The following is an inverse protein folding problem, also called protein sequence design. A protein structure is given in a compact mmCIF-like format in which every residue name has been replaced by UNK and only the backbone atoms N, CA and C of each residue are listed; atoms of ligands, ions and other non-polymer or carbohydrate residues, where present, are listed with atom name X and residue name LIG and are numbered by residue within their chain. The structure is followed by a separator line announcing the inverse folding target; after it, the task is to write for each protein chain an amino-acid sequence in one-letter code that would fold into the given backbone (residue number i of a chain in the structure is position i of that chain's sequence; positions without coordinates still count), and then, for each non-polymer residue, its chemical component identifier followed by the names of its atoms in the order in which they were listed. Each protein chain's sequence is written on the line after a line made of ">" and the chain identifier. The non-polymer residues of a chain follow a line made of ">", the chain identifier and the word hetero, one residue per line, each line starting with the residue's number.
data_IF_242113886341
#
_entry.id   IF_242113886341
#
_cell.length_a   1.000
_cell.length_b   1.000
_cell.length_c   1.000
_cell.angle_alpha   90.00
_cell.angle_beta   90.00
_cell.angle_gamma   90.00
#
_symmetry.space_group_name_H-M   'P 1'
#
loop_
_entity.id
_entity.type
_entity.pdbx_description
1 polymer ?
#
# COMPACT_ATOMS: atom_id res chain seq x y z
N UNK A 1 19.05 25.69 -20.37
CA UNK A 1 17.45 25.76 -20.43
C UNK A 1 17.87 24.43 -21.95
N UNK A 2 16.91 23.32 -21.23
CA UNK A 2 16.59 22.33 -22.34
C UNK A 2 15.26 22.09 -22.86
N UNK A 3 14.89 22.61 -23.68
CA UNK A 3 13.55 22.68 -24.32
C UNK A 3 13.21 20.59 -24.16
N UNK A 4 12.24 20.84 -23.52
CA UNK A 4 11.57 19.10 -23.29
C UNK A 4 9.95 19.61 -23.79
N UNK A 5 9.35 20.38 -24.91
CA UNK A 5 7.94 19.88 -24.77
C UNK A 5 8.17 18.05 -25.55
N UNK A 6 8.48 17.61 -24.19
CA UNK A 6 8.12 16.27 -23.92
C UNK A 6 6.51 16.36 -23.53
N UNK A 7 5.79 16.14 -24.76
CA UNK A 7 4.33 15.59 -24.51
C UNK A 7 4.09 14.55 -23.74
N UNK A 8 3.49 14.91 -22.68
CA UNK A 8 3.03 13.99 -21.51
C UNK A 8 2.17 12.66 -22.57
N UNK A 9 2.44 11.50 -22.01
CA UNK A 9 2.29 10.59 -22.75
C UNK A 9 0.85 10.95 -21.72
N UNK A 10 -0.37 10.49 -22.41
CA UNK A 10 -1.68 9.85 -21.78
C UNK A 10 -2.28 8.53 -22.17
N UNK A 11 -1.80 7.12 -20.97
CA UNK A 11 -2.84 6.08 -21.62
C UNK A 11 -3.93 5.33 -22.14
N UNK A 12 -4.94 6.54 -21.36
CA UNK A 12 -6.03 6.67 -22.03
C UNK A 12 -7.08 7.67 -21.89
N UNK A 13 -6.55 8.75 -23.29
CA UNK A 13 -6.79 10.10 -23.32
C UNK A 13 -8.82 9.71 -23.22
N UNK A 14 -9.28 8.90 -23.44
CA UNK A 14 -10.78 8.61 -23.56
C UNK A 14 -11.27 9.02 -21.77
N UNK A 15 -10.68 8.32 -20.56
CA UNK A 15 -11.00 8.28 -19.26
C UNK A 15 -10.20 9.33 -18.48
N UNK A 16 -8.57 9.46 -19.19
CA UNK A 16 -7.77 10.40 -18.09
C UNK A 16 -8.26 11.69 -18.64
N UNK A 17 -8.93 12.38 -19.87
CA UNK A 17 -9.39 13.28 -20.02
C UNK A 17 -11.18 13.70 -19.70
N UNK A 18 -11.58 12.86 -19.76
CA UNK A 18 -13.16 13.08 -19.43
C UNK A 18 -13.64 14.25 -18.82
N UNK A 19 -14.40 14.71 -19.49
CA UNK A 19 -15.10 15.73 -18.42
C UNK A 19 -15.63 15.70 -17.15
N UNK A 20 -15.89 16.29 -15.52
CA UNK A 20 -16.15 15.90 -14.76
C UNK A 20 -18.23 15.42 -14.84
N UNK A 21 -18.61 16.29 -15.87
CA UNK A 21 -20.29 15.62 -15.99
C UNK A 21 -20.16 14.27 -17.08
N UNK A 22 -19.31 13.91 -17.59
CA UNK A 22 -19.56 12.44 -18.19
C UNK A 22 -18.80 11.78 -17.38
N UNK A 23 -17.40 11.69 -16.63
CA UNK A 23 -17.13 10.77 -15.48
C UNK A 23 -18.33 10.65 -14.28
N UNK A 24 -19.29 11.72 -14.33
CA UNK A 24 -20.06 11.44 -13.01
C UNK A 24 -21.41 10.53 -13.15
N UNK A 25 -21.87 10.37 -14.62
CA UNK A 25 -22.15 9.71 -15.48
C UNK A 25 -21.69 8.21 -15.52
N UNK A 26 -20.78 7.97 -16.11
CA UNK A 26 -20.07 7.03 -16.41
C UNK A 26 -20.45 6.01 -14.64
N UNK A 27 -19.68 7.28 -13.92
CA UNK A 27 -19.56 5.99 -12.34
C UNK A 27 -20.73 6.20 -11.77
N UNK A 28 -22.02 6.59 -12.20
CA UNK A 28 -23.36 6.68 -12.16
C UNK A 28 -23.82 4.85 -12.45
N UNK A 29 -23.22 4.68 -13.55
CA UNK A 29 -23.69 3.57 -14.61
C UNK A 29 -23.29 2.57 -14.08
N UNK A 30 -21.88 2.47 -14.13
CA UNK A 30 -21.14 1.43 -13.06
C UNK A 30 -21.27 1.11 -11.69
N UNK A 31 -21.86 2.22 -11.30
CA UNK A 31 -22.05 1.99 -9.61
C UNK A 31 -23.43 1.73 -9.41
N UNK A 32 -24.38 1.69 -10.69
CA UNK A 32 -25.89 0.91 -10.35
C UNK A 32 -25.17 -0.54 -10.91
N UNK A 33 -24.29 -0.95 -11.82
CA UNK A 33 -24.17 -2.34 -12.06
C UNK A 33 -23.01 -3.04 -11.15
N UNK A 34 -22.54 -2.43 -10.23
CA UNK A 34 -21.91 -3.30 -9.51
C UNK A 34 -22.52 -3.27 -7.96
N UNK A 35 -23.37 -2.40 -7.88
CA UNK A 35 -24.09 -2.37 -6.97
C UNK A 35 -25.79 -3.19 -7.18
N UNK A 36 -26.17 -3.66 -8.35
CA UNK A 36 -26.54 -4.63 -8.67
C UNK A 36 -25.66 -6.34 -8.54
N UNK A 37 -25.05 -5.89 -9.21
CA UNK A 37 -24.45 -7.46 -8.65
C UNK A 37 -23.50 -8.23 -7.57
N UNK A 38 -23.47 -7.05 -6.72
CA UNK A 38 -22.81 -7.66 -5.33
C UNK A 38 -24.27 -8.26 -4.77
N UNK A 39 -25.14 -7.68 -4.87
CA UNK A 39 -26.47 -8.08 -4.09
C UNK A 39 -27.45 -8.81 -4.62
N UNK A 40 -26.54 -9.61 -5.75
CA UNK A 40 -27.26 -10.75 -6.77
C UNK A 40 -26.22 -12.13 -6.15
N UNK A 41 -24.60 -11.51 -6.06
CA UNK A 41 -23.91 -12.75 -6.40
C UNK A 41 -23.32 -12.93 -4.54
N UNK A 42 -23.23 -12.13 -3.85
CA UNK A 42 -22.32 -11.77 -2.36
C UNK A 42 -23.23 -11.45 -1.53
N UNK A 43 -23.41 -13.01 -0.89
CA UNK A 43 -24.68 -12.62 0.16
C UNK A 43 -24.59 -11.70 1.63
N UNK A 44 -23.08 -11.48 1.68
CA UNK A 44 -22.65 -10.60 2.65
C UNK A 44 -22.84 -8.67 2.12
N UNK A 45 -23.10 -8.58 0.92
CA UNK A 45 -23.92 -7.50 0.49
C UNK A 45 -25.19 -7.31 0.41
N UNK A 46 -26.23 -8.24 0.11
CA UNK A 46 -27.19 -8.58 -0.11
C UNK A 46 -28.32 -8.52 1.79
N UNK A 47 -27.43 -9.43 2.53
CA UNK A 47 -27.48 -8.91 3.97
C UNK A 47 -27.55 -7.63 4.59
N UNK A 48 -26.45 -6.95 4.65
CA UNK A 48 -26.12 -5.54 4.52
C UNK A 48 -26.91 -4.41 3.98
N UNK A 49 -27.45 -4.91 2.73
CA UNK A 49 -28.28 -3.67 2.12
C UNK A 49 -29.61 -3.97 2.10
N UNK A 50 -30.10 -5.35 2.73
CA UNK A 50 -31.05 -5.29 3.08
C UNK A 50 -31.38 -5.06 5.11
N UNK A 51 -30.42 -4.88 5.68
CA UNK A 51 -30.53 -4.59 7.02
C UNK A 51 -30.39 -2.64 7.09
N UNK A 52 -29.98 -2.26 6.00
CA UNK A 52 -29.92 -1.43 5.50
C UNK A 52 -31.18 -0.54 5.16
N UNK A 53 -32.11 -1.39 4.48
CA UNK A 53 -33.42 -1.06 3.93
C UNK A 53 -33.26 -0.24 2.48
N UNK A 54 -32.22 -0.93 1.74
CA UNK A 54 -31.90 -0.81 0.44
C UNK A 54 -31.54 -1.86 -0.25
N UNK A 55 -32.23 -1.14 -1.75
CA UNK A 55 -32.08 -2.17 -2.74
C UNK A 55 -30.98 -1.68 -4.09
N UNK A 56 -30.98 -2.28 -4.92
CA UNK A 56 -30.20 -1.81 -5.96
C UNK A 56 -30.64 -0.55 -6.85
N UNK A 57 -32.64 -0.61 -7.16
CA UNK A 57 -33.28 0.13 -7.75
C UNK A 57 -32.88 2.08 -7.19
N UNK A 58 -32.29 1.96 -5.71
CA UNK A 58 -32.61 2.85 -4.95
C UNK A 58 -31.41 3.73 -4.71
N UNK A 59 -30.39 3.07 -6.00
CA UNK A 59 -29.01 4.39 -6.03
C UNK A 59 -29.94 4.82 -7.73
N UNK A 60 -29.67 6.08 -7.30
CA UNK A 60 -30.47 6.75 -8.78
C UNK A 60 -29.04 7.87 -8.63
N UNK A 61 -28.25 8.63 -8.10
CA UNK A 61 -27.57 9.69 -7.97
C UNK A 61 -26.28 9.12 -7.52
N UNK A 62 -25.14 9.55 -8.16
CA UNK A 62 -24.20 9.44 -6.92
C UNK A 62 -24.07 9.65 -5.60
N UNK A 63 -25.00 10.61 -4.93
CA UNK A 63 -25.21 10.70 -3.79
C UNK A 63 -25.85 9.76 -3.22
N UNK A 64 -26.41 9.04 -3.37
CA UNK A 64 -27.28 7.34 -2.83
C UNK A 64 -25.91 6.66 -2.88
N UNK A 65 -24.78 6.86 -3.17
CA UNK A 65 -23.97 5.88 -2.65
C UNK A 65 -23.67 5.91 -0.79
N UNK A 66 -24.22 7.28 -0.26
CA UNK A 66 -24.46 7.74 1.07
C UNK A 66 -24.96 6.21 1.72
N UNK A 67 -26.06 6.05 0.92
CA UNK A 67 -27.17 5.04 1.56
C UNK A 67 -26.65 3.61 2.05
N UNK A 68 -25.52 3.13 1.03
CA UNK A 68 -24.62 1.88 1.03
C UNK A 68 -24.07 1.97 2.42
N UNK A 69 -23.54 0.74 3.06
CA UNK A 69 -23.55 0.38 4.32
C UNK A 69 -21.72 0.47 4.05
N UNK A 70 -20.94 0.72 5.19
CA UNK A 70 -19.58 0.57 4.89
C UNK A 70 -18.85 -0.48 4.59
N UNK A 71 -17.78 -1.13 4.18
CA UNK A 71 -17.16 -2.72 4.28
C UNK A 71 -16.16 -2.63 4.94
N UNK A 72 -15.64 -2.87 6.04
CA UNK A 72 -14.44 -3.03 7.22
C UNK A 72 -13.40 -3.97 6.65
N UNK A 73 -12.01 -3.80 6.83
CA UNK A 73 -11.32 -4.77 6.71
C UNK A 73 -11.89 -5.91 8.24
N UNK A 74 -12.43 -5.97 8.92
CA UNK A 74 -12.96 -6.95 10.04
C UNK A 74 -13.51 -7.61 9.45
N UNK A 75 -15.07 -7.06 8.73
CA UNK A 75 -15.91 -7.99 7.90
C UNK A 75 -14.78 -8.66 6.44
N UNK A 76 -13.86 -8.08 6.26
CA UNK A 76 -13.12 -8.84 4.94
C UNK A 76 -12.40 -10.25 5.90
N UNK A 77 -12.07 -10.19 7.12
CA UNK A 77 -11.41 -11.39 7.73
C UNK A 77 -12.46 -12.00 8.38
N UNK A 78 -13.98 -11.80 8.50
CA UNK A 78 -14.65 -12.64 9.52
C UNK A 78 -15.26 -13.49 7.90
N UNK A 79 -15.10 -13.04 7.08
CA UNK A 79 -15.78 -13.58 5.81
C UNK A 79 -14.62 -14.47 5.23
N UNK A 80 -13.33 -14.69 5.27
CA UNK A 80 -11.91 -15.71 5.04
C UNK A 80 -12.71 -16.85 4.80
N UNK A 81 -12.35 -17.59 3.74
CA UNK A 81 -11.47 -17.18 2.82
C UNK A 81 -11.88 -16.14 1.58
N UNK A 82 -13.13 -16.34 1.23
CA UNK A 82 -13.80 -15.93 0.09
C UNK A 82 -15.22 -15.70 0.12
N UNK A 83 -15.31 -15.30 1.47
CA UNK A 83 -17.47 -15.29 1.23
C UNK A 83 -17.37 -14.12 0.82
N UNK A 84 -16.68 -13.09 0.66
CA UNK A 84 -16.99 -11.93 -0.24
C UNK A 84 -16.52 -11.65 -1.87
N UNK A 85 -16.36 -13.32 -2.32
CA UNK A 85 -16.14 -13.29 -3.69
C UNK A 85 -16.90 -13.13 -4.10
N UNK A 86 -17.47 -12.29 -5.38
CA UNK A 86 -18.59 -12.13 -6.17
C UNK A 86 -18.82 -13.33 -7.37
N UNK A 87 -17.36 -13.88 -8.01
CA UNK A 87 -17.33 -14.93 -8.45
C UNK A 87 -16.84 -16.06 -8.15
N UNK A 88 -17.39 -17.23 -8.45
CA UNK A 88 -16.59 -18.46 -8.37
C UNK A 88 -15.03 -18.77 -8.51
N UNK A 89 -14.23 -19.90 -7.61
CA UNK A 89 -13.28 -19.72 -7.64
C UNK A 89 -12.81 -20.42 -9.03
N UNK A 90 -13.67 -21.01 -10.18
CA UNK A 90 -13.12 -21.31 -11.24
C UNK A 90 -13.00 -20.41 -12.51
N UNK A 91 -13.73 -19.36 -12.03
CA UNK A 91 -13.50 -17.46 -12.80
C UNK A 91 -12.44 -16.89 -11.89
N UNK A 92 -11.96 -17.63 -10.84
CA UNK A 92 -10.77 -16.59 -10.29
C UNK A 92 -9.31 -16.96 -10.86
N UNK A 93 -8.56 -16.34 -11.31
CA UNK A 93 -7.10 -16.66 -11.87
C UNK A 93 -6.04 -16.52 -11.25
N UNK A 94 -6.12 -15.63 -10.12
CA UNK A 94 -4.77 -15.18 -9.18
C UNK A 94 -5.86 -14.52 -7.63
N UNK A 95 -4.65 -14.85 -6.78
CA UNK A 95 -5.44 -14.99 -5.32
C UNK A 95 -3.84 -14.28 -4.72
N UNK A 96 -4.41 -13.56 -3.95
CA UNK A 96 -3.23 -12.47 -2.92
C UNK A 96 -3.95 -12.48 -1.74
N UNK A 97 -2.97 -12.81 -1.00
CA UNK A 97 -3.15 -12.63 0.81
C UNK A 97 -2.31 -11.53 1.34
N UNK A 98 -2.80 -10.95 2.23
CA UNK A 98 -2.27 -10.29 3.32
C UNK A 98 -1.41 -10.79 4.26
N UNK A 99 -0.16 -10.72 5.09
CA UNK A 99 1.00 -11.34 5.95
C UNK A 99 -0.08 -11.05 7.14
N UNK A 100 -1.28 -12.52 6.94
CA UNK A 100 -2.14 -12.24 8.25
C UNK A 100 -1.74 -13.20 9.33
N UNK A 101 -1.37 -13.12 10.43
CA UNK A 101 -0.64 -13.90 11.02
C UNK A 101 -0.36 -14.36 12.60
N UNK A 102 -1.92 -13.70 13.26
CA UNK A 102 -2.59 -13.71 14.35
C UNK A 102 -3.82 -13.54 14.15
N UNK A 103 -4.72 -13.45 12.88
CA UNK A 103 -5.78 -13.53 12.22
C UNK A 103 -6.18 -14.40 11.13
N UNK A 104 -7.14 -14.01 10.80
CA UNK A 104 -7.46 -14.90 9.30
C UNK A 104 -7.21 -13.60 8.19
N UNK A 105 -6.28 -14.05 7.14
CA UNK A 105 -5.74 -12.80 6.66
C UNK A 105 -6.61 -12.46 5.46
N UNK A 106 -6.53 -10.96 5.01
CA UNK A 106 -7.22 -10.43 4.08
C UNK A 106 -6.59 -10.96 2.42
N UNK A 107 -7.73 -12.21 1.74
CA UNK A 107 -7.89 -12.53 0.53
C UNK A 107 -8.70 -11.88 -0.48
N UNK A 108 -7.90 -11.55 -1.67
CA UNK A 108 -8.14 -10.93 -2.69
C UNK A 108 -7.66 -11.28 -3.75
N UNK A 109 -9.03 -12.44 -4.66
CA UNK A 109 -9.26 -12.54 -6.14
C UNK A 109 -9.23 -11.71 -7.11
N UNK A 110 -8.40 -12.33 -8.11
CA UNK A 110 -8.72 -11.48 -9.52
C UNK A 110 -9.28 -12.55 -10.76
N UNK A 111 -10.35 -12.38 -11.70
CA UNK A 111 -10.65 -12.67 -12.35
C UNK A 111 -9.64 -12.34 -13.82
N UNK A 112 -9.65 -13.11 -15.22
CA UNK A 112 -8.92 -12.93 -16.16
C UNK A 112 -8.94 -11.16 -16.21
N UNK A 113 -9.70 -10.79 -16.44
CA UNK A 113 -10.57 -9.41 -16.88
C UNK A 113 -10.12 -8.30 -15.55
N UNK A 114 -10.09 -9.02 -14.65
CA UNK A 114 -9.44 -7.89 -13.29
C UNK A 114 -7.75 -7.81 -13.69
N UNK A 115 -6.78 -8.75 -14.06
CA UNK A 115 -5.51 -8.53 -14.26
C UNK A 115 -5.22 -7.95 -15.47
N UNK A 116 -6.03 -7.48 -16.47
CA UNK A 116 -5.84 -6.84 -17.44
C UNK A 116 -6.76 -5.34 -17.17
N UNK A 117 -7.71 -5.21 -16.41
CA UNK A 117 -7.39 -3.90 -15.54
C UNK A 117 -6.88 -3.68 -15.18
N UNK A 118 -6.35 -4.40 -14.30
CA UNK A 118 -4.87 -3.66 -13.45
C UNK A 118 -3.47 -3.40 -14.11
N UNK A 119 -3.76 -4.07 -15.08
CA UNK A 119 -2.45 -3.95 -16.00
C UNK A 119 -2.46 -2.34 -16.92
N UNK A 120 -3.68 -2.05 -17.11
CA UNK A 120 -3.90 -0.86 -17.74
C UNK A 120 -4.20 -0.01 -16.73
N UNK A 121 -4.67 -0.03 -15.67
CA UNK A 121 -4.09 1.05 -14.86
C UNK A 121 -2.62 1.30 -13.85
N UNK A 122 -1.96 0.35 -14.31
CA UNK A 122 -0.33 0.26 -14.03
C UNK A 122 -0.33 0.49 -15.29
N UNK A 123 -0.18 0.16 -16.40
CA UNK A 123 0.46 1.44 -17.44
C UNK A 123 -0.14 3.01 -17.40
N UNK A 124 -1.32 2.96 -17.00
CA UNK A 124 -2.03 4.64 -16.68
C UNK A 124 -0.71 5.49 -15.61
N UNK A 125 -0.72 4.62 -14.51
CA UNK A 125 0.19 5.23 -13.95
C UNK A 125 2.09 5.40 -14.03
N UNK A 126 2.10 4.49 -14.99
CA UNK A 126 3.35 4.39 -14.81
C UNK A 126 3.85 5.69 -15.79
N UNK A 127 3.18 5.91 -17.38
CA UNK A 127 3.06 6.71 -17.99
C UNK A 127 3.05 7.87 -17.19
N UNK A 128 2.44 8.08 -16.61
CA UNK A 128 1.66 9.65 -16.14
C UNK A 128 2.88 10.31 -15.12
N UNK A 129 3.96 9.15 -14.90
CA UNK A 129 5.40 9.14 -14.24
C UNK A 129 6.23 9.71 -15.04
N UNK A 130 5.77 9.34 -16.49
CA UNK A 130 7.18 9.65 -17.26
C UNK A 130 7.86 8.81 -18.06
N UNK A 131 7.31 7.50 -17.53
CA UNK A 131 8.10 6.15 -18.14
C UNK A 131 7.58 5.83 -19.40
N UNK A 132 8.27 5.49 -20.67
CA UNK A 132 8.17 5.04 -21.83
C UNK A 132 8.48 3.57 -22.32
N UNK A 133 8.41 3.03 -23.43
CA UNK A 133 8.70 1.80 -23.90
C UNK A 133 10.52 2.16 -24.69
N UNK A 134 10.64 3.18 -23.73
CA UNK A 134 12.75 3.38 -24.09
C UNK A 134 13.07 2.95 -22.88
N UNK A 135 12.58 2.78 -21.50
CA UNK A 135 12.93 2.99 -20.36
C UNK A 135 13.42 1.33 -20.07
N UNK A 136 14.36 0.94 -19.10
CA UNK A 136 14.79 -0.08 -18.69
C UNK A 136 14.36 0.09 -16.99
N UNK A 137 13.30 -0.61 -16.28
CA UNK A 137 12.69 -0.28 -14.95
C UNK A 137 12.84 -1.43 -13.82
N UNK A 138 14.07 -1.52 -13.51
CA UNK A 138 14.36 -2.21 -11.91
C UNK A 138 13.44 -2.46 -11.08
N UNK A 139 12.60 -3.46 -10.92
CA UNK A 139 11.77 -3.53 -9.66
C UNK A 139 12.44 -3.99 -8.26
N UNK A 140 12.85 -3.04 -7.10
CA UNK A 140 12.91 -3.82 -5.74
C UNK A 140 11.85 -4.22 -5.03
N UNK A 141 10.55 -4.65 -5.40
CA UNK A 141 9.68 -5.02 -4.44
C UNK A 141 9.83 -6.33 -4.46
N UNK A 142 8.96 -6.98 -3.51
CA UNK A 142 9.31 -9.02 -3.04
C UNK A 142 8.15 -9.10 -4.00
N UNK A 143 8.29 -10.61 -5.00
CA UNK A 143 6.86 -10.75 -5.88
C UNK A 143 6.77 -11.64 -4.68
N UNK A 144 5.84 -12.36 -5.18
CA UNK A 144 4.73 -13.31 -4.68
C UNK A 144 3.53 -12.80 -3.96
N UNK A 145 3.18 -12.62 -3.18
CA UNK A 145 1.95 -12.01 -2.19
C UNK A 145 1.67 -10.77 -2.38
N UNK A 146 2.65 -10.31 -1.94
CA UNK A 146 2.91 -8.59 -2.46
C UNK A 146 2.51 -7.90 -3.86
N UNK A 147 1.29 -7.50 -3.98
CA UNK A 147 1.09 -7.17 -5.01
C UNK A 147 1.55 -6.19 -5.55
N UNK A 148 2.22 -5.34 -5.30
CA UNK A 148 3.56 -4.34 -5.60
C UNK A 148 4.41 -4.91 -6.63
N UNK A 149 5.29 -6.44 -6.94
CA UNK A 149 6.11 -7.06 -7.51
C UNK A 149 5.31 -7.02 -8.91
N UNK A 150 4.26 -7.95 -8.88
CA UNK A 150 3.36 -8.52 -10.38
C UNK A 150 2.62 -7.51 -10.79
N UNK A 151 2.26 -6.15 -9.90
CA UNK A 151 1.14 -5.12 -10.66
C UNK A 151 1.88 -3.83 -11.33
N UNK A 152 3.06 -3.81 -10.83
CA UNK A 152 4.00 -3.29 -11.59
C UNK A 152 4.75 -3.26 -12.44
N UNK A 153 4.88 -4.89 -12.71
CA UNK A 153 5.58 -5.93 -13.74
C UNK A 153 4.20 -6.21 -14.86
N UNK A 154 3.15 -6.10 -14.90
CA UNK A 154 2.39 -6.64 -16.15
C UNK A 154 2.07 -5.06 -16.47
N UNK A 155 2.07 -3.72 -15.86
CA UNK A 155 2.07 -2.54 -16.56
C UNK A 155 3.00 -2.13 -17.21
N UNK A 156 4.25 -2.20 -16.50
CA UNK A 156 5.46 -1.83 -17.05
C UNK A 156 5.42 -2.49 -18.45
N UNK A 157 5.29 -4.18 -18.51
CA UNK A 157 5.32 -4.79 -19.78
C UNK A 157 4.28 -4.11 -20.63
N UNK A 158 3.72 -3.87 -20.38
CA UNK A 158 1.86 -3.65 -20.61
C UNK A 158 2.10 -1.97 -21.50
N UNK A 159 3.00 -1.35 -21.24
CA UNK A 159 3.35 0.11 -20.69
C UNK A 159 4.61 0.35 -22.23
N UNK A 160 5.05 -1.18 -22.48
CA UNK A 160 6.51 -1.49 -23.35
C UNK A 160 7.72 -1.42 -23.00
N UNK A 161 7.97 -0.82 -21.75
CA UNK A 161 9.08 -0.97 -20.86
C UNK A 161 9.81 -2.19 -20.85
N UNK A 162 11.46 -2.37 -20.10
CA UNK A 162 11.82 -3.21 -20.32
C UNK A 162 12.18 -3.77 -19.20
N UNK A 163 11.23 -4.47 -18.63
CA UNK A 163 11.44 -5.25 -16.77
C UNK A 163 13.09 -5.78 -16.62
N UNK A 164 13.13 -5.65 -15.42
CA UNK A 164 14.39 -6.08 -14.82
C UNK A 164 13.64 -6.44 -13.38
N UNK A 165 13.37 -8.09 -13.21
CA UNK A 165 12.36 -8.04 -11.81
C UNK A 165 13.38 -8.72 -11.15
N UNK A 166 14.35 -7.73 -10.61
CA UNK A 166 15.31 -8.00 -9.18
C UNK A 166 14.79 -8.45 -7.92
N UNK A 167 13.43 -8.04 -7.62
CA UNK A 167 13.26 -8.35 -6.43
C UNK A 167 14.12 -7.75 -5.27
N UNK A 168 13.75 -7.03 -4.04
CA UNK A 168 14.52 -7.33 -2.79
C UNK A 168 15.74 -7.78 -2.45
N UNK A 169 16.61 -7.11 -1.93
CA UNK A 169 17.60 -7.93 -0.93
C UNK A 169 18.84 -7.80 -2.45
N UNK A 170 20.34 -8.18 -1.77
CA UNK A 170 21.52 -7.91 -1.89
C UNK A 170 21.75 -6.40 -2.63
N UNK A 171 22.11 -5.92 -2.28
CA UNK A 171 22.15 -4.63 -2.74
C UNK A 171 23.36 -3.97 -3.60
N UNK A 172 24.33 -4.62 -3.14
CA UNK A 172 25.76 -4.70 -4.08
C UNK A 172 25.13 -4.97 -5.86
N UNK A 173 24.53 -6.21 -5.52
CA UNK A 173 23.98 -6.72 -6.95
C UNK A 173 22.89 -5.86 -7.61
N UNK A 174 21.95 -5.24 -6.76
CA UNK A 174 20.94 -4.45 -7.39
C UNK A 174 21.63 -3.46 -8.03
N UNK A 175 22.86 -2.14 -7.63
CA UNK A 175 23.44 -1.42 -8.23
C UNK A 175 24.31 -2.10 -9.24
N UNK A 176 24.94 -3.31 -8.76
CA UNK A 176 25.64 -4.07 -11.01
C UNK A 176 24.68 -4.21 -11.65
N UNK A 177 23.42 -4.75 -11.20
CA UNK A 177 22.48 -4.66 -12.61
C UNK A 177 22.17 -3.13 -12.88
N UNK A 178 21.82 -2.44 -12.40
CA UNK A 178 21.55 -1.07 -12.59
C UNK A 178 22.86 -0.36 -13.60
N UNK A 179 24.03 -0.71 -13.20
CA UNK A 179 25.07 -0.10 -13.72
C UNK A 179 25.09 -0.92 -15.35
N UNK A 180 25.29 -2.32 -15.40
CA UNK A 180 25.42 -3.40 -16.43
C UNK A 180 24.37 -3.51 -17.36
N UNK A 181 22.52 -2.82 -17.18
CA UNK A 181 21.63 -3.26 -17.84
C UNK A 181 21.61 -1.89 -18.24
N UNK A 182 21.98 -0.66 -17.84
CA UNK A 182 21.50 0.36 -17.98
C UNK A 182 19.94 1.23 -17.65
N UNK A 183 19.34 0.67 -16.05
CA UNK A 183 18.71 0.88 -15.39
C UNK A 183 18.35 2.52 -15.32
N UNK A 184 16.90 2.62 -16.06
CA UNK A 184 16.79 4.21 -16.17
C UNK A 184 15.26 4.44 -15.55
N UNK A 185 14.70 3.21 -15.04
CA UNK A 185 13.64 3.77 -13.78
C UNK A 185 14.15 2.68 -12.86
N UNK A 186 13.48 3.01 -11.70
CA UNK A 186 13.39 2.36 -10.22
C UNK A 186 12.16 2.12 -9.63
N UNK A 187 11.80 1.46 -9.32
CA UNK A 187 10.27 0.40 -8.65
C UNK A 187 11.17 0.30 -7.15
N UNK A 188 10.77 1.09 -6.32
CA UNK A 188 10.93 0.36 -4.40
C UNK A 188 10.71 1.17 -3.83
N UNK A 189 10.79 0.65 -2.33
CA UNK A 189 9.98 1.70 -1.00
C UNK A 189 11.41 2.72 -1.33
N UNK A 190 10.96 4.20 -0.91
CA UNK A 190 11.26 5.51 -0.69
C UNK A 190 13.22 5.17 0.05
N UNK A 191 12.44 4.42 1.47
CA UNK A 191 13.52 4.44 2.44
C UNK A 191 14.61 3.36 1.69
N UNK A 192 14.49 2.50 0.99
CA UNK A 192 15.09 1.17 0.20
C UNK A 192 16.13 1.98 -1.11
N UNK A 193 15.21 3.01 -2.04
CA UNK A 193 16.15 3.46 -2.95
C UNK A 193 17.12 4.66 -1.84
N UNK A 194 16.87 4.90 -0.89
CA UNK A 194 17.99 5.44 -0.51
C UNK A 194 18.51 4.90 0.26
N UNK A 195 18.87 3.77 0.78
CA UNK A 195 19.90 2.75 0.89
C UNK A 195 20.54 2.07 0.04
N UNK A 196 20.06 1.89 -1.19
CA UNK A 196 20.68 1.65 -2.23
C UNK A 196 21.30 3.07 -2.98
N UNK A 197 21.25 3.91 -2.87
CA UNK A 197 22.41 5.11 -3.10
C UNK A 197 23.17 5.53 -1.98
N UNK A 198 23.10 5.44 -1.01
CA UNK A 198 24.08 4.89 0.14
C UNK A 198 24.69 3.79 -0.27
N UNK A 199 24.78 2.62 -0.22
CA UNK A 199 25.16 1.48 -0.70
C UNK A 199 26.53 1.65 -2.19
N UNK A 200 25.59 2.45 -2.67
CA UNK A 200 26.54 3.00 -4.29
C UNK A 200 27.65 3.93 -3.92
N UNK A 201 27.51 4.42 -2.99
CA UNK A 201 28.78 5.56 -2.54
C UNK A 201 29.69 5.07 -1.68
N UNK A 202 29.48 3.73 -1.25
CA UNK A 202 30.26 3.03 -0.47
C UNK A 202 31.44 2.30 -1.44
N UNK A 203 31.07 1.83 -2.31
CA UNK A 203 30.84 0.95 -3.66
C UNK A 203 31.92 2.20 -4.57
N UNK A 204 32.08 3.03 -4.02
CA UNK A 204 32.79 4.65 -4.92
C UNK A 204 31.95 4.53 -6.18
N UNK A 205 30.50 4.68 -6.63
CA UNK A 205 29.80 4.60 -7.54
C UNK A 205 28.92 5.74 -7.04
N UNK A 206 28.60 7.14 -7.78
CA UNK A 206 27.74 8.24 -8.09
C UNK A 206 26.45 7.41 -8.29
N UNK A 207 25.61 7.79 -7.30
CA UNK A 207 24.11 7.35 -7.77
C UNK A 207 23.72 8.00 -9.37
N UNK A 208 24.14 9.55 -9.11
CA UNK A 208 23.46 10.16 -10.31
C UNK A 208 24.20 9.73 -11.72
N UNK A 209 25.48 9.11 -11.51
CA UNK A 209 26.07 8.29 -12.89
C UNK A 209 25.59 7.04 -13.35
N UNK A 210 25.06 6.80 -12.75
CA UNK A 210 24.03 5.30 -13.12
C UNK A 210 22.51 5.01 -13.37
N UNK A 211 22.15 7.01 -13.67
CA UNK A 211 21.30 7.44 -15.21
C UNK A 211 20.02 6.98 -14.77
N UNK A 212 19.70 7.08 -13.58
CA UNK A 212 18.50 6.45 -13.23
C UNK A 212 17.39 8.02 -13.52
N UNK A 213 16.12 8.05 -14.38
CA UNK A 213 15.31 9.57 -14.37
C UNK A 213 14.55 9.88 -13.87
N UNK A 214 13.36 7.87 -13.43
CA UNK A 214 12.65 8.37 -12.65
C UNK A 214 12.66 7.13 -11.91
N UNK A 215 11.63 7.98 -10.43
CA UNK A 215 11.63 6.52 -9.36
C UNK A 215 10.15 6.75 -9.30
N UNK A 216 9.77 5.16 -9.28
CA UNK A 216 8.02 4.86 -9.17
C UNK A 216 8.21 4.14 -7.58
N UNK A 217 7.85 5.42 -6.73
CA UNK A 217 7.66 4.58 -5.22
C UNK A 217 6.28 4.92 -4.74
N UNK A 218 6.20 3.45 -3.70
CA UNK A 218 5.37 3.42 -2.85
C UNK A 218 5.70 1.82 -1.56
N UNK A 219 4.60 1.94 -1.58
CA UNK A 219 4.35 0.91 -0.10
C UNK A 219 5.15 1.27 1.11
N UNK A 220 5.20 2.87 1.53
CA UNK A 220 4.96 3.17 2.42
C UNK A 220 4.87 4.90 2.07
N UNK A 221 4.24 5.49 3.71
CA UNK A 221 4.12 6.62 3.72
C UNK A 221 5.56 7.26 3.50
N UNK A 222 5.82 8.57 3.11
CA UNK A 222 7.15 9.28 2.89
C UNK A 222 7.03 10.70 2.50
N UNK A 223 7.93 11.30 3.14
CA UNK A 223 7.60 12.98 2.84
C UNK A 223 8.10 13.45 1.86
N UNK A 224 7.85 15.26 1.54
CA UNK A 224 8.37 15.81 0.63
C UNK A 224 9.58 16.43 0.73
N UNK A 225 10.53 16.14 2.00
CA UNK A 225 11.61 16.13 2.61
C UNK A 225 12.53 14.96 1.55
N UNK A 226 12.00 14.00 1.91
CA UNK A 226 12.56 12.38 1.16
C UNK A 226 12.28 12.62 -0.26
N UNK A 227 11.49 12.94 -0.94
CA UNK A 227 11.58 13.20 -1.71
C UNK A 227 12.70 14.24 -2.80
N UNK A 228 13.16 15.39 -2.12
CA UNK A 228 13.99 15.79 -2.53
C UNK A 228 15.24 15.44 -2.57
N UNK A 229 15.75 14.64 -1.19
CA UNK A 229 16.75 13.75 -0.94
C UNK A 229 17.06 12.53 -1.97
N UNK A 230 15.82 12.16 -2.39
CA UNK A 230 15.72 11.02 -3.45
C UNK A 230 16.57 11.56 -5.00
N UNK A 231 15.68 12.63 -4.79
CA UNK A 231 15.82 13.58 -6.18
C UNK A 231 17.29 14.32 -6.58
N UNK A 232 18.18 14.68 -5.26
CA UNK A 232 19.13 15.36 -5.22
C UNK A 232 20.21 14.18 -5.28
N UNK A 233 20.17 12.99 -4.39
CA UNK A 233 20.56 12.10 -4.72
C UNK A 233 21.32 10.92 -6.01
N UNK A 234 20.02 11.29 -6.56
CA UNK A 234 19.99 10.08 -8.16
C UNK A 234 19.89 11.15 -9.26
N UNK A 235 19.46 12.46 -9.32
CA UNK A 235 19.11 13.22 -9.86
C UNK A 235 17.69 12.78 -11.15
N UNK A 236 17.01 11.98 -10.50
CA UNK A 236 15.69 11.64 -10.89
C UNK A 236 14.57 12.70 -10.98
N UNK A 237 13.15 12.23 -11.32
CA UNK A 237 11.96 12.43 -11.23
C UNK A 237 11.51 11.56 -10.02
N UNK A 238 11.15 11.91 -8.45
CA UNK A 238 10.52 11.03 -7.92
C UNK A 238 8.92 10.67 -7.77
N UNK A 239 8.36 9.74 -8.18
CA UNK A 239 6.72 10.18 -7.82
C UNK A 239 6.22 9.01 -6.99
N UNK A 240 5.23 9.59 -6.77
CA UNK A 240 4.22 8.13 -5.67
C UNK A 240 3.35 7.37 -6.22
N UNK A 241 3.20 6.13 -5.64
CA UNK A 241 1.72 5.44 -6.25
C UNK A 241 1.06 5.20 -5.06
N UNK A 242 -0.34 4.98 -5.24
CA UNK A 242 -1.19 4.57 -4.16
C UNK A 242 -2.08 3.49 -4.34
N UNK A 243 -2.05 2.55 -3.84
CA UNK A 243 -2.74 1.31 -3.68
C UNK A 243 -2.86 0.25 -2.61
N UNK A 244 -3.88 -0.78 -2.97
CA UNK A 244 -4.38 -1.42 -1.43
C UNK A 244 -4.97 -2.69 -2.21
N UNK A 245 -4.73 -3.94 -1.94
CA UNK A 245 -4.70 -5.21 -2.07
C UNK A 245 -6.19 -5.66 -2.71
N UNK A 246 -7.11 -5.04 -1.35
CA UNK A 246 -8.56 -5.24 -1.67
C UNK A 246 -8.87 -4.38 -2.51
N UNK A 247 -8.55 -3.41 -2.90
CA UNK A 247 -9.07 -2.41 -3.99
C UNK A 247 -8.79 -2.84 -5.23
N UNK A 248 -7.04 -2.98 -5.72
CA UNK A 248 -6.96 -3.98 -6.89
C UNK A 248 -5.31 -4.53 -6.65
N UNK A 249 -4.55 -3.32 -5.66
CA UNK A 249 -2.94 -3.43 -5.80
C UNK A 249 -2.19 -1.71 -5.99
N UNK A 250 -1.33 -1.52 -6.20
CA UNK A 250 -0.99 -0.55 -6.77
C UNK A 250 -2.32 0.24 -8.25
N UNK A 251 -1.65 0.87 -8.54
CA UNK A 251 -2.87 2.04 -9.61
C UNK A 251 -4.24 2.15 -9.22
N UNK A 252 -4.75 2.37 -8.11
CA UNK A 252 -5.75 3.15 -7.87
C UNK A 252 -5.27 4.76 -8.07
N UNK A 253 -4.42 5.35 -7.42
CA UNK A 253 -4.00 6.58 -7.93
C UNK A 253 -2.63 6.64 -7.70
N UNK A 254 -1.86 7.59 -8.57
CA UNK A 254 -0.75 7.92 -8.53
C UNK A 254 -0.13 9.22 -8.90
N UNK A 255 1.29 9.73 -9.25
CA UNK A 255 1.51 11.28 -9.38
C UNK A 255 1.58 11.51 -10.97
N UNK A 256 1.67 12.21 -11.35
CA UNK A 256 2.22 12.71 -12.49
C UNK A 256 3.42 13.23 -12.72
N UNK A 257 4.13 13.63 -13.74
CA UNK A 257 5.55 14.11 -13.69
C UNK A 257 5.61 15.51 -12.65
N UNK A 258 4.39 16.14 -12.60
CA UNK A 258 4.22 17.57 -12.01
C UNK A 258 4.43 17.39 -10.21
N UNK A 259 4.29 16.22 -9.67
CA UNK A 259 4.39 16.23 -8.17
C UNK A 259 3.15 16.47 -7.44
N UNK A 260 2.02 17.31 -8.17
CA UNK A 260 1.10 18.00 -7.47
C UNK A 260 -0.18 16.84 -6.90
N UNK A 261 0.14 15.98 -5.99
CA UNK A 261 -0.42 15.27 -5.60
C UNK A 261 -1.21 14.15 -7.02
N UNK A 262 -1.71 12.49 -6.13
CA UNK A 262 -1.96 11.50 -6.81
C UNK A 262 -3.45 11.68 -7.84
N UNK A 263 -3.14 11.20 -8.86
CA UNK A 263 -4.71 11.43 -9.92
C UNK A 263 -4.90 9.98 -9.41
N UNK A 264 -6.23 9.86 -9.83
CA UNK A 264 -7.05 8.93 -8.90
C UNK A 264 -7.83 8.12 -10.57
N UNK A 265 -7.95 7.14 -10.47
CA UNK A 265 -8.47 6.40 -12.09
C UNK A 265 -10.12 6.61 -11.41
N UNK A 266 -10.53 7.48 -11.34
CA UNK A 266 -11.86 7.71 -11.11
C UNK A 266 -13.27 6.38 -11.94
N UNK A 267 -12.67 6.89 -13.17
CA UNK A 267 -13.55 5.27 -13.67
C UNK A 267 -13.88 3.97 -13.57
N UNK A 268 -12.77 3.56 -12.49
CA UNK A 268 -12.79 2.37 -11.71
C UNK A 268 -12.99 2.49 -10.52
N UNK A 269 -12.83 3.62 -9.56
CA UNK A 269 -13.13 3.89 -8.28
C UNK A 269 -13.60 5.00 -8.04
N UNK A 270 -14.44 4.95 -7.24
CA UNK A 270 -15.45 6.21 -6.25
C UNK A 270 -15.00 6.37 -5.11
N UNK A 271 -13.78 7.48 -4.83
CA UNK A 271 -13.51 7.93 -3.48
C UNK A 271 -14.24 9.06 -2.82
N UNK A 272 -13.80 9.01 -1.87
CA UNK A 272 -14.78 9.57 -0.87
C UNK A 272 -14.08 10.06 0.46
N UNK A 273 -14.19 11.00 1.42
CA UNK A 273 -13.61 11.13 2.16
C UNK A 273 -14.28 11.57 3.56
N UNK A 274 -14.12 10.94 4.54
CA UNK A 274 -15.76 10.85 5.66
C UNK A 274 -14.62 11.38 6.86
N UNK A 275 -15.44 11.68 7.53
CA UNK A 275 -14.95 12.02 9.07
C UNK A 275 -15.36 10.44 10.23
N UNK A 276 -13.85 10.29 10.57
CA UNK A 276 -13.63 8.67 11.07
C UNK A 276 -14.57 8.23 12.13
N UNK A 277 -15.23 9.25 12.69
CA UNK A 277 -15.89 9.43 13.70
C UNK A 277 -17.53 9.37 13.68
N UNK A 278 -17.65 10.38 12.81
CA UNK A 278 -19.41 10.63 12.14
C UNK A 278 -19.99 10.06 11.50
N UNK A 279 -18.65 9.64 10.26
CA UNK A 279 -18.72 8.70 9.32
C UNK A 279 -20.01 9.72 7.85
N UNK A 280 -19.65 10.89 8.29
CA UNK A 280 -20.36 11.75 7.59
C UNK A 280 -19.13 12.36 6.25
N UNK A 281 -19.27 12.56 5.35
CA UNK A 281 -18.55 13.48 4.35
C UNK A 281 -18.22 14.54 5.23
N UNK A 282 -16.89 14.96 4.75
CA UNK A 282 -16.36 16.19 4.89
C UNK A 282 -16.46 17.26 3.94
N UNK A 283 -16.20 18.20 4.16
CA UNK A 283 -16.08 19.32 3.57
C UNK A 283 -15.45 19.17 2.03
N UNK A 284 -15.21 19.77 1.23
CA UNK A 284 -14.60 19.67 -0.27
C UNK A 284 -13.00 20.43 0.37
N UNK A 285 -11.87 19.74 -0.04
CA UNK A 285 -10.58 20.23 0.09
C UNK A 285 -9.83 19.55 2.11
N UNK A 286 -11.02 19.01 2.59
CA UNK A 286 -10.82 18.64 4.11
C UNK A 286 -10.21 17.36 4.35
N UNK A 287 -9.34 17.31 5.21
CA UNK A 287 -8.73 16.35 5.24
C UNK A 287 -9.62 15.09 6.42
N UNK A 288 -9.76 13.89 5.89
CA UNK A 288 -10.45 12.19 7.25
C UNK A 288 -9.65 11.72 6.31
N UNK A 289 -10.99 10.25 6.64
CA UNK A 289 -10.65 8.87 6.46
C UNK A 289 -11.21 8.60 4.78
N UNK A 290 -10.21 8.56 3.69
CA UNK A 290 -10.52 7.88 2.51
C UNK A 290 -11.15 6.29 2.43
N UNK A 291 -12.27 6.52 1.87
CA UNK A 291 -13.42 5.40 1.38
C UNK A 291 -13.32 5.40 0.15
N UNK A 292 -13.41 3.95 -0.34
CA UNK A 292 -13.44 3.81 -1.71
C UNK A 292 -14.22 2.64 -2.21
N UNK A 293 -14.95 2.58 -3.17
CA UNK A 293 -15.87 2.00 -4.33
C UNK A 293 -15.38 1.56 -5.68
N UNK A 294 -15.10 0.02 -5.52
CA UNK A 294 -14.59 -0.48 -7.29
C UNK A 294 -15.50 -0.66 -8.16
N UNK A 295 -15.66 -0.01 -9.02
CA UNK A 295 -16.44 0.02 -9.96
C UNK A 295 -16.59 -1.18 -10.75
N UNK A 296 -15.29 -1.97 -11.82
CA UNK A 296 -15.19 -2.43 -12.58
C UNK A 296 -14.42 -3.83 -11.88
N UNK A 297 -14.54 -3.55 -10.72
CA UNK A 297 -13.80 -5.28 -10.59
C UNK A 297 -14.47 -6.46 -10.60
N UNK A 298 -14.62 -7.17 -10.54
CA UNK A 298 -15.60 -8.61 -11.12
C UNK A 298 -15.19 -9.70 -10.06
N UNK A 299 -14.14 -9.93 -9.50
CA UNK A 299 -13.50 -11.39 -8.57
C UNK A 299 -13.96 -10.94 -6.92
N UNK A 300 -13.70 -9.63 -7.13
CA UNK A 300 -13.79 -9.44 -5.37
C UNK A 300 -14.50 -7.65 -5.21
N UNK A 301 -15.31 -7.42 -5.88
CA UNK A 301 -16.04 -5.58 -5.64
C UNK A 301 -15.79 -5.57 -4.39
N UNK A 302 -15.28 -4.45 -3.73
CA UNK A 302 -16.20 -3.79 -2.71
C UNK A 302 -16.92 -2.60 -2.89
N UNK A 303 -17.90 -1.65 -1.70
CA UNK A 303 -18.40 -1.05 -1.77
C UNK A 303 -18.29 -0.08 -0.09
N UNK A 304 -18.11 0.94 -0.41
CA UNK A 304 -17.35 1.91 0.58
C UNK A 304 -16.62 1.49 1.51
N UNK A 305 -15.56 0.76 1.04
CA UNK A 305 -14.27 0.25 1.46
C UNK A 305 -13.69 1.19 2.57
N UNK A 306 -13.39 1.50 3.79
CA UNK A 306 -12.60 2.09 4.73
C UNK A 306 -11.64 1.77 4.86
N UNK A 307 -10.59 2.72 3.97
CA UNK A 307 -9.24 2.07 4.08
C UNK A 307 -8.54 2.94 5.61
N UNK A 308 -8.79 3.27 6.38
CA UNK A 308 -8.36 3.39 7.52
C UNK A 308 -7.24 4.86 7.19
N UNK A 309 -6.96 5.16 6.08
CA UNK A 309 -5.85 6.33 5.68
C UNK A 309 -6.50 7.35 5.56
N UNK A 310 -5.75 8.77 6.16
CA UNK A 310 -5.70 10.10 6.28
C UNK A 310 -5.36 10.56 4.83
N UNK A 311 -6.14 10.97 4.66
CA UNK A 311 -5.81 12.01 3.14
C UNK A 311 -6.87 13.04 2.51
N UNK A 312 -6.71 13.72 1.66
CA UNK A 312 -8.50 15.05 1.42
C UNK A 312 -7.88 14.79 -0.45
N UNK A 313 -8.99 15.53 -0.84
CA UNK A 313 -8.90 15.15 -2.42
C UNK A 313 -9.45 16.88 -2.90
N UNK A 314 -8.95 16.73 -4.28
CA UNK A 314 -8.82 18.48 -5.03
C UNK A 314 -9.46 17.84 -5.72
N UNK A 315 -10.46 18.06 -7.04
CA UNK A 315 -10.80 18.43 -8.63
C UNK A 315 -10.43 19.45 -9.15
N UNK A 316 -9.47 19.90 -8.66
CA UNK A 316 -8.47 21.31 -9.47
C UNK A 316 -7.55 20.76 -10.58
N UNK A 317 -7.93 21.51 -11.66
CA UNK A 317 -7.13 20.94 -13.16
C UNK A 317 -6.03 20.80 -12.90
N UNK A 318 -5.28 19.69 -13.21
CA UNK A 318 -3.32 19.72 -13.33
C UNK A 318 -3.51 20.16 -14.64
N UNK A 319 -1.89 20.71 -14.63
CA UNK A 319 -1.30 21.18 -15.86
C UNK A 319 -0.70 20.53 -16.43
N UNK A 320 -0.95 18.93 -16.01
CA UNK A 320 -0.33 17.41 -17.09
C UNK A 320 -1.69 17.49 -17.88
N UNK A 321 -2.65 17.94 -18.00
CA UNK A 321 -3.87 17.80 -18.80
C UNK A 321 -4.93 16.92 -18.33
N UNK A 322 -4.86 16.04 -16.82
CA UNK A 322 -5.58 14.75 -16.61
C UNK A 322 -6.75 15.61 -16.09
N UNK A 323 -8.15 15.03 -15.51
CA UNK A 323 -9.25 15.92 -15.42
C UNK A 323 -9.97 15.00 -13.89
N UNK A 324 -9.09 13.92 -13.82
CA UNK A 324 -9.54 13.05 -12.52
C UNK A 324 -8.83 13.81 -11.22
N UNK A 325 -9.84 13.77 -10.23
CA UNK A 325 -9.22 14.01 -8.83
C UNK A 325 -8.25 13.47 -8.34
N UNK A 326 -6.90 14.39 -7.74
CA UNK A 326 -5.74 14.11 -7.20
C UNK A 326 -6.18 14.25 -5.37
N UNK A 327 -5.76 13.03 -5.04
CA UNK A 327 -5.40 12.91 -3.51
C UNK A 327 -4.22 13.38 -2.96
N UNK A 328 -4.02 13.72 -1.94
CA UNK A 328 -2.57 13.98 -1.14
C UNK A 328 -2.19 12.69 -0.47
N UNK A 329 -0.85 12.85 -0.59
CA UNK A 329 0.14 11.89 0.12
C UNK A 329 -0.97 11.65 1.60
N UNK A 330 -0.93 10.13 1.67
CA UNK A 330 -1.49 9.89 2.91
C UNK A 330 -0.79 10.62 4.20
N UNK A 331 -1.41 11.09 4.84
CA UNK A 331 -0.59 11.67 6.06
C UNK A 331 -0.31 11.14 7.19
N UNK A 332 -1.13 10.10 7.59
CA UNK A 332 -1.71 9.12 8.73
C UNK A 332 -2.47 8.32 8.44
N UNK A 333 -2.62 7.15 9.86
CA UNK A 333 -4.23 6.47 9.70
C UNK A 333 -4.66 6.49 10.85
N UNK A 334 -6.13 6.17 10.89
CA UNK A 334 -7.21 5.63 12.19
C UNK A 334 -6.54 4.66 12.99
N UNK A 335 -6.40 3.83 12.65
CA UNK A 335 -5.56 2.34 12.92
C UNK A 335 -4.61 2.42 13.74
N UNK A 336 -4.36 1.31 14.09
CA UNK A 336 -2.57 1.13 14.97
C UNK A 336 -1.62 0.36 13.73
N UNK A 337 -2.25 0.73 12.40
CA UNK A 337 -1.09 -0.04 11.66
C UNK A 337 0.42 0.38 11.48
N UNK A 338 1.21 -0.07 11.46
CA UNK A 338 2.63 0.31 11.16
C UNK A 338 3.19 0.09 10.36
N UNK A 339 3.53 0.44 8.98
CA UNK A 339 4.02 0.65 7.58
C UNK A 339 5.95 0.59 7.84
N UNK A 340 6.79 -0.55 7.97
CA UNK A 340 8.05 -0.73 8.55
C UNK A 340 8.60 -1.82 6.87
N UNK A 341 9.65 -0.53 5.96
CA UNK A 341 10.28 -1.48 5.23
C UNK A 341 9.36 -1.77 4.14
N UNK A 342 8.00 -0.80 3.64
CA UNK A 342 7.04 -1.16 2.68
C UNK A 342 5.71 -2.40 3.43
N UNK A 343 6.58 -3.22 4.54
CA UNK A 343 5.41 -3.90 5.11
C UNK A 343 4.48 -3.32 6.32
N UNK A 344 3.07 -4.18 5.86
CA UNK A 344 2.21 -3.47 6.91
C UNK A 344 2.19 -4.24 8.19
N UNK A 345 2.36 -3.86 9.39
CA UNK A 345 2.53 -4.48 10.95
C UNK A 345 1.51 -3.83 11.71
N UNK A 346 0.35 -5.10 12.09
CA UNK A 346 -0.35 -4.62 13.75
C UNK A 346 0.41 -4.79 14.42
N UNK A 347 0.55 -3.89 16.10
CA UNK A 347 0.95 -4.84 17.07
C UNK A 347 0.36 -5.83 17.55
N UNK A 348 -0.70 -6.07 17.08
CA UNK A 348 -1.75 -7.42 17.65
C UNK A 348 -0.80 -8.30 16.82
N UNK A 349 -0.21 -8.29 15.76
CA UNK A 349 0.37 -9.36 14.95
C UNK A 349 1.59 -9.78 16.10
N UNK A 350 2.29 -9.13 16.45
CA UNK A 350 3.49 -9.68 17.59
C UNK A 350 3.35 -9.69 18.45
N UNK A 351 2.00 -9.13 19.49
CA UNK A 351 1.52 -9.73 20.47
C UNK A 351 1.05 -11.12 20.68
N UNK A 352 -0.08 -11.51 19.53
CA UNK A 352 -0.27 -13.46 19.30
C UNK A 352 1.01 -14.39 18.88
N UNK A 353 1.89 -13.60 18.51
CA UNK A 353 2.93 -14.38 18.57
C UNK A 353 3.56 -14.85 19.82
N UNK A 354 3.64 -13.70 20.58
CA UNK A 354 4.60 -13.85 21.50
C UNK A 354 3.39 -14.53 22.74
N UNK A 355 2.15 -14.36 22.66
CA UNK A 355 1.26 -15.37 22.99
C UNK A 355 1.60 -16.82 22.85
N UNK A 356 2.44 -16.89 22.04
CA UNK A 356 2.23 -18.36 21.54
C UNK A 356 3.69 -19.16 22.65
N UNK A 357 4.52 -18.20 23.05
CA UNK A 357 6.16 -18.56 23.44
C UNK A 357 5.53 -18.72 25.10
N UNK A 358 5.84 -19.78 25.34
CA UNK A 358 5.61 -20.27 27.13
C UNK A 358 6.45 -19.68 27.92
N UNK A 359 7.86 -19.07 27.17
CA UNK A 359 8.69 -18.25 28.16
C UNK A 359 8.74 -17.50 28.47
N UNK A 360 7.85 -16.32 27.86
CA UNK A 360 7.83 -14.53 28.07
C UNK A 360 6.51 -14.33 28.55
N UNK A 361 6.51 -13.22 28.97
CA UNK A 361 5.70 -12.42 29.77
C UNK A 361 4.61 -12.19 28.87
N UNK A 362 3.18 -11.84 28.46
CA UNK A 362 2.48 -10.45 27.87
C UNK A 362 2.80 -9.31 27.60
N UNK A 363 3.69 -8.88 28.15
CA UNK A 363 4.36 -7.75 28.20
C UNK A 363 5.69 -7.37 27.38
N UNK A 364 5.46 -6.64 26.50
CA UNK A 364 6.03 -6.13 25.33
C UNK A 364 6.25 -4.85 25.00
N UNK A 365 7.08 -4.38 24.57
CA UNK A 365 7.23 -3.27 23.55
C UNK A 365 7.80 -3.02 21.85
N UNK A 366 7.40 -2.91 21.36
CA UNK A 366 7.54 -2.27 19.93
C UNK A 366 8.51 -1.22 19.68
N UNK A 367 9.44 -0.88 19.38
CA UNK A 367 10.75 0.32 19.06
C UNK A 367 10.95 0.29 17.55
N UNK A 368 10.43 1.65 16.77
CA UNK A 368 10.76 1.60 15.93
C UNK A 368 11.87 2.51 15.66
N UNK A 369 12.99 2.35 15.08
CA UNK A 369 13.88 3.48 14.83
C UNK A 369 14.36 3.69 13.22
N UNK A 370 14.51 4.65 13.14
CA UNK A 370 15.11 4.92 11.62
C UNK A 370 17.09 4.53 11.59
N UNK A 371 17.58 3.86 11.25
CA UNK A 371 18.78 3.54 11.70
C UNK A 371 19.79 3.85 9.58
N UNK A 372 20.17 4.92 9.30
CA UNK A 372 20.42 5.49 8.08
C UNK A 372 19.26 6.21 7.35
N UNK A 373 18.92 5.29 6.10
CA UNK A 373 17.50 5.01 5.90
C UNK A 373 16.29 4.27 6.17
N UNK A 374 17.00 3.56 6.91
CA UNK A 374 16.08 2.25 6.65
C UNK A 374 15.12 2.16 8.04
N UNK A 375 13.68 1.84 8.16
CA UNK A 375 13.27 1.41 9.30
C UNK A 375 13.81 0.11 9.97
N UNK A 376 14.01 -0.27 11.29
CA UNK A 376 14.22 -1.15 12.13
C UNK A 376 13.08 -1.32 13.13
N UNK A 377 12.93 -2.47 13.37
CA UNK A 377 11.77 -3.15 14.45
C UNK A 377 12.61 -3.54 15.43
N UNK A 378 12.68 -3.03 16.41
CA UNK A 378 13.15 -3.89 17.74
C UNK A 378 11.56 -4.37 18.15
N UNK A 379 11.71 -5.62 18.74
CA UNK A 379 10.72 -5.91 19.69
C UNK A 379 11.45 -6.32 21.18
N UNK A 380 10.94 -5.60 22.03
CA UNK A 380 11.47 -5.84 23.17
C UNK A 380 10.23 -6.65 24.56
N UNK A 381 10.52 -7.78 24.93
CA UNK A 381 9.62 -8.47 25.70
C UNK A 381 10.04 -9.24 26.69
N UNK A 382 9.18 -8.70 28.16
CA UNK A 382 9.60 -9.46 29.16
C UNK A 382 9.42 -11.11 29.23
N UNK A 383 10.87 -11.55 29.65
CA UNK A 383 10.57 -13.07 30.82
C UNK A 383 9.79 -13.44 31.35
N UNK A 384 9.10 -14.48 31.74
CA UNK A 384 8.44 -15.10 33.04
C UNK A 384 9.30 -15.12 33.66
N UNK A 385 9.20 -14.89 35.15
CA UNK A 385 10.42 -14.49 36.34
C UNK A 385 11.13 -16.50 36.66
N UNK A 386 10.66 -17.16 36.09
CA UNK A 386 11.05 -18.80 36.31
C UNK A 386 11.98 -19.09 35.32
N UNK A 387 11.76 -18.02 34.07
CA UNK A 387 12.80 -18.22 33.08
C UNK A 387 14.02 -17.18 33.02
N UNK A 388 14.39 -16.34 34.16
CA UNK A 388 15.30 -15.75 34.40
C UNK A 388 16.21 -16.23 35.28
N UNK A 389 16.77 -17.03 34.42
CA UNK A 389 17.93 -18.43 35.04
C UNK A 389 19.51 -17.96 35.37
N UNK A 390 19.03 -16.87 34.59
CA UNK A 390 21.06 -16.47 34.24
C UNK A 390 21.89 -17.20 32.86
N UNK A 391 21.43 -18.76 32.46
CA UNK A 391 21.65 -19.04 31.48
C UNK A 391 21.42 -18.49 30.27
N UNK A 392 22.84 -17.54 29.95
CA UNK A 392 22.96 -17.01 28.43
C UNK A 392 22.45 -18.05 27.50
N UNK A 393 22.33 -19.59 27.33
CA UNK A 393 22.45 -20.38 26.34
C UNK A 393 20.61 -20.53 26.42
N UNK A 394 20.35 -20.48 27.33
CA UNK A 394 18.13 -20.51 27.34
C UNK A 394 18.10 -19.59 26.92
N UNK A 395 18.90 -17.97 27.14
CA UNK A 395 18.05 -16.73 26.47
C UNK A 395 18.07 -16.81 25.22
N UNK A 396 19.34 -16.99 24.55
CA UNK A 396 19.84 -17.08 23.20
C UNK A 396 19.12 -18.11 22.19
N UNK A 397 17.90 -19.54 22.95
CA UNK A 397 17.47 -20.01 22.06
C UNK A 397 16.25 -19.76 22.14
N UNK A 398 15.62 -19.21 23.50
CA UNK A 398 14.58 -18.29 23.56
C UNK A 398 14.40 -17.51 22.54
N UNK A 399 15.15 -16.16 22.27
CA UNK A 399 15.22 -15.06 21.18
C UNK A 399 15.28 -15.40 19.38
N UNK A 400 16.15 -16.52 19.74
CA UNK A 400 16.03 -17.53 18.45
C UNK A 400 14.39 -17.69 18.36
N UNK A 401 13.80 -18.12 18.96
CA UNK A 401 12.89 -18.78 18.91
C UNK A 401 11.54 -17.72 18.67
N UNK A 402 11.78 -17.08 19.38
CA UNK A 402 10.87 -15.76 18.83
C UNK A 402 11.07 -14.64 17.95
N UNK A 403 12.73 -14.69 17.18
CA UNK A 403 12.74 -14.16 16.04
C UNK A 403 12.39 -14.89 15.66
N UNK A 404 12.78 -16.63 14.94
CA UNK A 404 11.90 -17.21 13.80
C UNK A 404 10.73 -16.86 13.83
N UNK A 405 9.67 -16.97 14.76
CA UNK A 405 8.26 -16.99 14.69
C UNK A 405 8.20 -15.50 13.93
N UNK A 406 8.40 -14.63 14.70
CA UNK A 406 8.33 -13.23 14.33
C UNK A 406 8.28 -13.24 12.80
N UNK A 407 9.74 -13.57 12.43
CA UNK A 407 10.30 -13.43 11.27
C UNK A 407 9.21 -13.92 9.98
N UNK A 408 9.03 -15.31 10.22
CA UNK A 408 7.77 -15.72 9.64
C UNK A 408 6.28 -15.02 9.54
N UNK A 409 6.03 -14.08 10.68
CA UNK A 409 4.71 -13.93 10.89
C UNK A 409 4.94 -12.56 9.93
N UNK A 410 5.95 -11.65 10.23
CA UNK A 410 5.65 -10.30 9.92
C UNK A 410 6.33 -10.26 8.41
N UNK A 411 7.16 -10.98 7.86
CA UNK A 411 7.62 -11.27 6.72
C UNK A 411 8.77 -10.15 6.87
N UNK A 412 9.83 -10.07 7.79
CA UNK A 412 10.46 -8.79 7.99
C UNK A 412 11.36 -9.65 8.87
N UNK A 413 12.53 -8.97 9.44
CA UNK A 413 13.75 -9.40 10.00
C UNK A 413 14.29 -8.24 11.54
N UNK A 414 13.06 -8.35 12.49
CA UNK A 414 13.06 -7.56 13.50
C UNK A 414 14.04 -8.17 14.65
N UNK A 415 14.90 -7.02 15.14
CA UNK A 415 15.79 -7.21 16.26
C UNK A 415 14.99 -8.08 17.62
N UNK A 416 15.27 -8.93 18.40
CA UNK A 416 14.14 -9.01 19.49
C UNK A 416 15.04 -8.92 20.97
N UNK A 417 14.43 -8.05 22.16
CA UNK A 417 15.10 -8.04 23.04
C UNK A 417 14.29 -8.66 24.49
N UNK A 418 15.63 -9.68 24.79
CA UNK A 418 14.62 -10.48 25.60
C UNK A 418 15.22 -9.16 27.30
N UNK A 419 14.13 -8.76 27.64
CA UNK A 419 14.00 -8.08 29.39
C UNK A 419 13.77 -8.99 30.65
N UNK A 420 14.04 -8.24 31.68
CA UNK A 420 14.22 -8.90 33.02
C UNK A 420 12.44 -8.86 33.30
N UNK A 421 11.72 -9.68 33.86
CA UNK A 421 10.48 -9.31 34.01
C UNK A 421 10.19 -8.05 35.10
N UNK A 422 9.29 -7.46 34.81
CA UNK A 422 8.91 -6.26 35.39
C UNK A 422 9.37 -4.72 35.05
N UNK A 423 9.81 -4.98 33.96
CA UNK A 423 11.09 -4.23 33.66
C UNK A 423 10.60 -2.89 32.74
N UNK A 424 9.44 -3.31 31.96
CA UNK A 424 8.76 -2.53 31.18
C UNK A 424 7.54 -1.66 32.02
N UNK A 425 7.69 -0.23 31.62
CA UNK A 425 6.69 0.94 32.46
C UNK A 425 5.54 0.69 32.51
N UNK A 426 4.54 0.34 33.75
CA UNK A 426 3.41 -0.18 33.57
C UNK A 426 2.47 1.27 33.70
N UNK A 427 2.03 1.50 32.85
CA UNK A 427 0.76 2.76 32.69
C UNK A 427 -0.37 2.12 33.28
N UNK A 428 -1.47 3.00 34.11
CA UNK A 428 -2.18 2.61 34.61
C UNK A 428 -3.54 3.68 33.07
N UNK A 429 -3.38 2.21 32.12
CA UNK A 429 -4.70 2.60 30.42
C UNK A 429 -4.02 2.14 30.09
N UNK A 430 -4.61 2.31 28.43
CA UNK A 430 -4.09 1.84 27.50
C UNK A 430 -2.43 1.31 27.14
N UNK A 431 -1.60 0.17 27.58
CA UNK A 431 -0.30 0.31 27.28
C UNK A 431 0.27 0.95 25.93
N UNK A 432 1.29 1.84 25.97
CA UNK A 432 1.92 2.59 24.87
C UNK A 432 2.41 1.10 24.59
N UNK A 433 2.13 0.20 23.33
CA UNK A 433 2.97 -0.83 23.09
C UNK A 433 3.77 -0.46 21.79
N UNK A 434 3.55 0.75 20.97
CA UNK A 434 4.57 1.11 20.01
C UNK A 434 5.32 2.76 20.92
N UNK A 435 6.47 2.18 20.60
CA UNK A 435 7.50 3.63 20.58
C UNK A 435 7.92 3.85 18.89
N UNK A 436 7.75 5.05 18.56
CA UNK A 436 7.99 5.35 17.24
C UNK A 436 8.88 6.64 17.15
N UNK A 437 10.49 6.46 17.21
CA UNK A 437 11.01 7.51 17.66
C UNK A 437 11.64 7.67 15.92
N UNK A 438 10.78 7.62 14.89
CA UNK A 438 11.03 7.90 13.66
C UNK A 438 10.64 9.42 13.83
N UNK A 439 9.63 9.75 14.52
CA UNK A 439 9.78 11.20 14.31
C UNK A 439 10.75 11.80 15.52
N UNK A 440 11.68 11.45 16.36
CA UNK A 440 12.28 12.27 17.24
C UNK A 440 13.68 12.62 16.70
N UNK A 441 13.51 12.32 15.05
CA UNK A 441 14.84 12.35 14.51
C UNK A 441 14.77 13.08 13.24
N UNK A 442 13.86 13.78 13.23
CA UNK A 442 13.30 14.70 12.15
C UNK A 442 14.16 16.21 12.34
#
# INVERSE_FOLDING_TARGET
>A
MVGKESKIMIWDTECEQISREQLKRLQLERLKQVVSYVYEEVPFYRERFDEEGVKPKDIQTLDDLRKLPFTTKDALREHYPYGLFARKMKDIVRVHSSSGTTGKPVVVGYTANDLETWSDLIARIVTQAGVTDEDIVQICFGYGMFTGGFGLHYGLEKAGATVVPASAGNTERQIMMMKDFGTTALVSTPSYALYIGEVAQEMGINPHDLGIKTGLFGGEPWTEEMRRELEELWGMNATDNYGLSELIGPGVAGECVEGEGLHISEDHFIPEVIDPETREPVAPGEKGELVFTTLTKEGFPVIRYRTKDISRLTTEQCVCGRTTARMEKVSGRTDSMLIIRGVNVFPSQVESVLLEVEEVAPHYQMIIKREGHLDELEIQVELKPDQFTGSFRNLEEIERKIYKKLSSVLSLHPEVKLLEPKSLERTVGKSKRVIDKRIEAS
#
